data_IF_895230581162
#
_entry.id   IF_895230581162
#
_cell.length_a   1.000
_cell.length_b   1.000
_cell.length_c   1.000
_cell.angle_alpha   90.00
_cell.angle_beta   90.00
_cell.angle_gamma   90.00
#
_symmetry.space_group_name_H-M   'P 1'
#
loop_
_entity.id
_entity.type
_entity.pdbx_description
1 polymer ?
#
# COMPACT_ATOMS: atom_id res chain seq x y z
N UNK A 1 -0.70 -8.90 -4.47
CA UNK A 1 0.25 -9.60 -3.73
C UNK A 1 0.27 -9.08 -2.67
N UNK A 2 0.22 -7.44 -2.63
CA UNK A 2 0.25 -6.50 -1.06
C UNK A 2 -0.88 -7.30 -0.08
N UNK A 3 -2.20 -7.29 -0.94
CA UNK A 3 -3.74 -8.04 -0.30
C UNK A 3 -3.39 -9.10 0.29
N UNK A 4 -2.68 -10.30 -0.07
CA UNK A 4 -2.58 -11.58 0.60
C UNK A 4 -1.59 -11.44 1.46
N UNK A 5 -0.49 -10.48 1.53
CA UNK A 5 0.55 -10.55 2.19
C UNK A 5 -0.26 -10.11 3.98
N UNK A 6 -0.85 -8.72 3.80
CA UNK A 6 -1.62 -8.15 4.55
C UNK A 6 -2.59 -9.07 5.15
N UNK A 7 -3.31 -9.90 4.39
CA UNK A 7 -4.14 -10.53 4.94
C UNK A 7 -3.92 -12.10 5.99
N UNK A 8 -2.18 -12.37 5.14
CA UNK A 8 -1.60 -13.21 5.94
C UNK A 8 -1.17 -12.58 7.61
N UNK A 9 -0.53 -11.41 7.26
CA UNK A 9 -0.29 -10.63 8.40
C UNK A 9 -1.49 -10.56 10.03
N UNK A 10 -2.94 -9.97 9.11
CA UNK A 10 -3.65 -10.18 9.89
C UNK A 10 -4.45 -11.42 10.66
N UNK A 11 -4.35 -12.38 9.49
CA UNK A 11 -4.89 -13.88 10.40
C UNK A 11 -3.54 -14.16 11.07
N UNK A 12 -2.29 -14.08 11.08
CA UNK A 12 -1.00 -14.50 12.22
C UNK A 12 -1.57 -13.58 13.31
N UNK A 13 -1.62 -12.00 13.20
CA UNK A 13 -2.18 -11.29 14.43
C UNK A 13 -3.40 -12.15 15.36
N UNK A 14 -4.34 -12.60 14.45
CA UNK A 14 -5.49 -13.01 15.23
C UNK A 14 -5.05 -14.29 15.93
N UNK A 15 -4.73 -14.34 15.23
CA UNK A 15 -4.11 -16.45 15.88
C UNK A 15 -3.62 -16.47 16.98
N UNK A 16 -3.30 -15.25 17.60
CA UNK A 16 -2.68 -15.43 19.09
C UNK A 16 -3.70 -15.14 20.51
N UNK A 17 -4.90 -14.68 19.60
CA UNK A 17 -6.33 -14.36 20.36
C UNK A 17 -7.14 -15.42 20.07
N UNK A 18 -7.01 -16.86 19.52
CA UNK A 18 -8.46 -17.12 19.18
C UNK A 18 -8.34 -18.75 20.23
N UNK A 19 -9.96 -19.34 19.87
CA UNK A 19 -9.81 -20.82 20.97
C UNK A 19 -9.40 -21.67 20.27
N UNK A 20 -8.87 -22.66 20.41
CA UNK A 20 -8.47 -23.66 19.47
C UNK A 20 -9.84 -24.40 19.06
N UNK A 21 -10.90 -23.82 18.75
CA UNK A 21 -11.96 -24.40 17.96
C UNK A 21 -11.88 -23.88 17.05
N UNK A 22 -11.58 -22.42 16.78
CA UNK A 22 -11.54 -21.57 15.89
C UNK A 22 -9.92 -21.70 15.30
N UNK A 23 -8.84 -22.07 15.72
CA UNK A 23 -7.63 -22.42 15.28
C UNK A 23 -7.64 -22.96 13.72
N UNK A 24 -7.92 -24.11 13.20
CA UNK A 24 -7.92 -24.65 12.43
C UNK A 24 -8.77 -23.62 11.23
N UNK A 25 -10.08 -22.69 11.49
CA UNK A 25 -10.72 -22.11 10.39
C UNK A 25 -9.55 -21.10 9.79
N UNK A 26 -8.54 -20.38 11.09
CA UNK A 26 -7.50 -19.70 10.67
C UNK A 26 -6.63 -20.31 10.20
N UNK A 27 -6.15 -21.26 10.42
CA UNK A 27 -5.19 -22.30 9.50
C UNK A 27 -5.61 -22.20 8.22
N UNK A 28 -6.75 -22.31 7.70
CA UNK A 28 -7.48 -23.08 6.57
C UNK A 28 -7.41 -21.89 5.72
N UNK A 29 -7.35 -20.45 5.95
CA UNK A 29 -7.30 -19.09 5.66
C UNK A 29 -6.09 -18.90 5.50
N UNK A 30 -5.18 -18.86 6.01
CA UNK A 30 -3.87 -18.68 5.86
C UNK A 30 -3.24 -19.45 4.71
N UNK A 31 -3.62 -20.92 5.04
CA UNK A 31 -3.10 -21.64 3.96
C UNK A 31 -3.64 -21.37 2.34
N UNK A 32 -4.57 -20.77 2.26
CA UNK A 32 -5.29 -20.43 1.17
C UNK A 32 -5.07 -19.37 0.57
N UNK A 33 -4.60 -18.11 1.11
CA UNK A 33 -3.49 -16.75 1.37
C UNK A 33 -2.33 -17.46 0.48
N UNK A 34 -1.34 -18.43 1.39
CA UNK A 34 -0.13 -18.50 0.86
C UNK A 34 -0.69 -19.48 -0.43
N UNK A 35 -1.30 -20.13 -1.09
CA UNK A 35 -1.47 -21.20 -2.37
C UNK A 35 -2.11 -19.89 -3.14
N UNK A 36 -2.37 -18.57 -2.92
CA UNK A 36 -2.75 -17.85 -3.60
C UNK A 36 -1.33 -16.96 -4.39
N UNK A 37 -0.90 -16.75 -3.44
CA UNK A 37 0.58 -16.07 -3.76
C UNK A 37 1.56 -17.56 -4.51
N UNK A 38 1.47 -18.75 -4.35
CA UNK A 38 2.18 -19.91 -5.06
C UNK A 38 1.81 -19.90 -6.23
N UNK A 39 0.37 -19.81 -6.60
CA UNK A 39 0.02 -19.97 -7.64
C UNK A 39 -0.28 -18.62 -8.76
N UNK A 40 -0.03 -17.75 -7.85
CA UNK A 40 -0.11 -16.17 -8.56
C UNK A 40 1.32 -15.95 -9.16
N UNK A 41 1.95 -16.01 -10.43
CA UNK A 41 2.97 -15.76 -11.13
C UNK A 41 3.91 -14.66 -10.37
N UNK A 42 4.81 -14.56 -9.92
CA UNK A 42 5.40 -13.38 -9.27
C UNK A 42 6.64 -12.69 -10.29
N UNK A 43 7.21 -13.85 -11.27
CA UNK A 43 7.70 -13.41 -12.46
C UNK A 43 7.15 -13.04 -13.42
N UNK A 44 7.29 -11.73 -13.99
CA UNK A 44 6.44 -11.20 -15.16
C UNK A 44 7.64 -11.38 -16.10
N UNK A 45 6.93 -11.74 -17.50
CA UNK A 45 8.03 -11.96 -18.61
C UNK A 45 8.16 -10.38 -19.32
N UNK A 46 7.11 -9.67 -18.91
CA UNK A 46 7.14 -8.31 -19.63
C UNK A 46 7.28 -7.44 -18.87
N UNK A 47 7.68 -6.11 -19.07
CA UNK A 47 7.68 -4.87 -18.22
C UNK A 47 6.72 -4.15 -17.99
N UNK A 48 6.10 -4.10 -16.93
CA UNK A 48 5.27 -3.41 -16.48
C UNK A 48 5.09 -2.17 -17.01
N UNK A 49 3.85 -1.41 -17.59
CA UNK A 49 3.11 -0.11 -17.66
C UNK A 49 3.69 0.89 -16.93
N UNK A 50 4.20 2.16 -17.21
CA UNK A 50 3.95 3.21 -16.46
C UNK A 50 2.82 3.34 -15.67
N UNK A 51 1.57 3.48 -16.35
CA UNK A 51 0.25 3.00 -15.70
C UNK A 51 0.05 2.02 -14.40
N UNK A 52 0.41 1.04 -14.54
CA UNK A 52 0.31 -0.11 -13.49
C UNK A 52 0.98 0.27 -12.15
N UNK A 53 2.69 0.80 -12.38
CA UNK A 53 3.16 1.33 -11.71
C UNK A 53 2.77 2.61 -10.72
N UNK A 54 2.17 3.02 -11.64
CA UNK A 54 1.50 4.59 -10.84
C UNK A 54 0.23 3.98 -9.85
N UNK A 55 -0.69 2.88 -10.44
CA UNK A 55 -1.85 2.40 -9.82
C UNK A 55 -1.20 1.56 -8.64
N UNK A 56 0.00 0.78 -8.88
CA UNK A 56 0.41 -0.05 -7.55
C UNK A 56 1.01 1.11 -6.32
N UNK A 57 1.61 2.23 -6.82
CA UNK A 57 1.76 3.07 -6.06
C UNK A 57 1.09 3.62 -5.08
N UNK A 58 0.05 3.96 -5.76
CA UNK A 58 -1.37 4.53 -5.04
C UNK A 58 -2.28 3.86 -4.53
N UNK A 59 -2.03 2.40 -4.77
CA UNK A 59 -2.47 1.15 -3.43
C UNK A 59 -1.76 1.70 -2.11
N UNK A 60 -0.99 2.17 -2.17
CA UNK A 60 0.05 2.20 -0.44
C UNK A 60 -0.02 3.77 -0.16
N UNK A 61 -1.06 4.61 -0.48
CA UNK A 61 -1.90 5.52 -0.08
C UNK A 61 -2.89 5.47 0.63
N UNK A 62 -3.76 4.67 -0.23
CA UNK A 62 -5.05 4.00 0.44
C UNK A 62 -4.99 3.03 1.76
N UNK A 63 -4.41 1.82 1.53
CA UNK A 63 -3.61 1.41 2.56
C UNK A 63 -2.81 1.73 3.55
N UNK A 64 -2.08 2.40 3.62
CA UNK A 64 -0.91 2.78 4.73
C UNK A 64 -1.06 4.62 4.63
N UNK A 65 -0.40 5.42 3.57
CA UNK A 65 -0.15 6.87 4.47
C UNK A 65 -1.42 7.53 4.95
N UNK A 66 -2.93 7.60 4.51
CA UNK A 66 -3.74 8.42 3.99
C UNK A 66 -4.50 8.03 5.51
N UNK A 67 -4.05 6.51 6.23
CA UNK A 67 -4.67 6.34 7.24
C UNK A 67 -3.46 6.44 8.43
N UNK A 68 -2.07 6.33 8.24
CA UNK A 68 -1.26 6.42 9.88
C UNK A 68 -1.07 7.68 9.90
N UNK A 69 -0.75 8.41 8.70
CA UNK A 69 -0.18 9.85 8.77
C UNK A 69 -0.96 10.57 9.84
N UNK A 70 -2.36 10.84 9.72
CA UNK A 70 -3.28 11.20 10.50
C UNK A 70 -3.08 10.73 11.82
N UNK A 71 -2.63 9.92 12.29
CA UNK A 71 -2.23 8.95 13.56
C UNK A 71 -0.83 9.49 14.20
N UNK A 72 -0.04 9.89 13.16
CA UNK A 72 1.05 10.15 13.55
C UNK A 72 1.31 11.69 14.23
N UNK A 73 0.58 12.73 13.13
CA UNK A 73 -0.08 13.59 13.62
C UNK A 73 -0.59 13.84 15.14
N UNK A 74 -1.51 13.53 15.15
CA UNK A 74 -2.39 13.10 16.72
C UNK A 74 -1.15 12.64 18.09
N UNK A 75 -0.44 11.81 17.53
CA UNK A 75 0.23 11.19 18.50
C UNK A 75 1.79 12.09 19.09
N UNK A 76 2.01 13.34 17.86
CA UNK A 76 2.58 14.31 18.10
C UNK A 76 2.31 15.35 18.85
N UNK A 77 0.76 16.10 18.65
CA UNK A 77 -0.06 16.25 19.28
C UNK A 77 0.12 16.46 20.80
N UNK A 78 -0.55 15.40 20.68
CA UNK A 78 -0.60 14.79 21.95
C UNK A 78 0.47 14.92 23.21
N UNK A 79 1.49 13.93 22.72
CA UNK A 79 2.91 14.09 23.42
C UNK A 79 3.25 15.47 23.63
N UNK A 80 3.40 16.46 22.45
CA UNK A 80 3.65 17.75 22.58
C UNK A 80 2.76 18.60 23.30
N UNK A 81 1.73 18.51 23.56
CA UNK A 81 0.58 18.88 24.03
C UNK A 81 0.57 20.55 23.13
N UNK A 82 0.44 19.76 21.59
CA UNK A 82 0.18 20.98 20.62
C UNK A 82 -1.71 21.46 19.96
N UNK A 83 -2.16 22.39 19.72
CA UNK A 83 -3.23 22.39 19.59
C UNK A 83 -3.06 22.25 18.00
N UNK A 84 -2.64 22.44 16.90
CA UNK A 84 -2.32 21.73 15.47
C UNK A 84 -0.88 21.71 15.33
N UNK A 85 -0.59 20.42 14.95
CA UNK A 85 0.97 20.40 14.27
C UNK A 85 1.13 21.23 13.24
N UNK A 86 2.57 21.79 13.55
CA UNK A 86 2.89 22.58 11.88
C UNK A 86 2.73 21.92 10.91
N UNK A 87 2.82 21.82 9.72
CA UNK A 87 2.66 20.46 8.65
C UNK A 87 3.98 20.58 8.26
N UNK A 88 4.98 19.20 9.15
CA UNK A 88 5.87 19.03 9.05
C UNK A 88 6.28 17.70 7.99
N UNK A 89 5.59 16.68 7.42
CA UNK A 89 5.78 15.66 6.53
C UNK A 89 4.63 16.07 5.46
N UNK A 90 5.37 15.52 4.66
CA UNK A 90 5.03 16.05 2.46
C UNK A 90 5.05 14.67 1.95
N UNK A 91 4.32 14.28 1.11
CA UNK A 91 4.57 12.60 0.61
C UNK A 91 4.72 13.07 -0.89
N UNK A 92 5.49 12.59 -1.70
CA UNK A 92 6.04 12.64 -2.70
C UNK A 92 6.47 11.11 -3.80
N UNK A 93 6.43 11.52 -4.89
CA UNK A 93 6.82 9.84 -5.75
C UNK A 93 7.38 10.54 -6.94
N UNK A 94 8.25 9.81 -7.53
CA UNK A 94 8.54 10.06 -9.12
C UNK A 94 7.85 9.23 -10.18
N UNK A 95 6.98 8.44 -9.67
CA UNK A 95 6.63 7.84 -10.69
C UNK A 95 5.49 8.73 -11.46
N UNK A 96 5.34 7.88 -12.79
CA UNK A 96 4.99 8.92 -14.10
C UNK A 96 5.68 9.87 -14.41
N UNK A 97 6.26 10.94 -13.71
CA UNK A 97 7.06 11.53 -13.84
C UNK A 97 8.58 11.87 -14.24
N UNK A 98 9.59 10.99 -13.71
CA UNK A 98 10.68 10.65 -13.71
C UNK A 98 10.68 10.07 -15.44
N UNK A 99 11.47 10.91 -16.30
CA UNK A 99 11.77 10.76 -17.74
C UNK A 99 13.31 10.34 -17.74
N UNK A 100 14.07 10.57 -16.70
CA UNK A 100 15.85 10.78 -16.91
C UNK A 100 15.75 9.30 -17.27
N UNK A 101 16.70 8.79 -18.60
CA UNK A 101 16.71 7.63 -19.22
C UNK A 101 15.80 6.89 -19.31
N UNK A 102 14.57 7.10 -18.92
CA UNK A 102 13.31 6.00 -19.69
C UNK A 102 12.35 6.37 -20.61
N UNK A 103 12.54 5.94 -21.99
CA UNK A 103 11.41 6.78 -23.11
C UNK A 103 10.23 6.24 -22.87
N UNK A 104 9.60 5.45 -22.14
CA UNK A 104 8.10 5.05 -21.50
C UNK A 104 7.50 6.39 -20.85
N UNK A 105 7.75 7.01 -19.94
CA UNK A 105 7.43 8.13 -19.25
C UNK A 105 7.40 9.58 -20.20
N UNK A 106 5.96 9.45 -20.26
CA UNK A 106 5.74 10.73 -21.36
C UNK A 106 4.78 12.02 -21.23
N UNK A 107 4.36 12.81 -21.47
CA UNK A 107 3.49 13.88 -21.08
C UNK A 107 2.13 13.17 -20.81
N UNK A 108 1.57 12.06 -21.04
CA UNK A 108 0.63 11.32 -21.28
C UNK A 108 0.51 10.98 -19.35
N UNK A 109 1.76 10.04 -19.41
CA UNK A 109 1.85 9.46 -18.21
C UNK A 109 1.86 10.46 -16.91
N UNK A 110 2.56 11.46 -17.56
CA UNK A 110 2.88 12.55 -16.17
C UNK A 110 1.08 13.31 -15.59
N UNK A 111 0.54 13.48 -16.74
CA UNK A 111 -0.63 13.85 -16.56
C UNK A 111 -2.00 12.55 -15.93
N UNK A 112 -1.37 11.55 -16.39
CA UNK A 112 -2.26 9.94 -15.43
C UNK A 112 -1.75 9.77 -14.27
N UNK A 113 -0.45 9.74 -14.00
CA UNK A 113 0.02 10.28 -12.38
C UNK A 113 -1.10 11.10 -11.51
N UNK A 114 -0.94 12.78 -12.34
CA UNK A 114 -1.10 13.69 -11.49
C UNK A 114 -2.80 13.81 -11.01
N UNK A 115 -3.65 12.88 -12.39
CA UNK A 115 -5.45 12.76 -12.42
C UNK A 115 -5.59 11.46 -11.11
N UNK A 116 -4.67 10.51 -11.30
CA UNK A 116 -5.37 9.26 -10.65
C UNK A 116 -4.76 9.91 -8.86
N UNK A 117 -3.80 10.58 -8.87
CA UNK A 117 -3.59 11.40 -7.68
C UNK A 117 -4.36 11.97 -6.89
N UNK A 118 -5.10 12.91 -7.51
CA UNK A 118 -5.69 14.11 -7.35
C UNK A 118 -7.30 13.30 -7.11
N UNK A 119 -7.48 12.46 -7.83
CA UNK A 119 -8.92 11.40 -7.08
C UNK A 119 -8.96 10.67 -6.35
N UNK A 120 -7.23 10.09 -5.67
CA UNK A 120 -7.68 9.60 -4.66
C UNK A 120 -8.51 10.38 -3.17
N UNK A 121 -8.44 11.43 -2.98
CA UNK A 121 -8.70 12.65 -2.01
C UNK A 121 -10.23 13.32 -2.14
#
# INVERSE_FOLDING_TARGET
>A
MLDAERAIAQLLQQRDHLLPRDLQANEDLIRARVVQLWQTRLMRTEKLAVEDEIDNSLAYYESTFLREIPKIYRDIEDTLTLHDAPNFLRMGQWIGGDRDGNPFVTAQTLETALRRQADMV
#
